data_IF_369275216339
#
_entry.id   IF_369275216339
#
_cell.length_a   1.000
_cell.length_b   1.000
_cell.length_c   1.000
_cell.angle_alpha   90.00
_cell.angle_beta   90.00
_cell.angle_gamma   90.00
#
_symmetry.space_group_name_H-M   'P 1'
#
loop_
_entity.id
_entity.type
_entity.pdbx_description
1 polymer ?
#
# COMPACT_ATOMS: atom_id res chain seq x y z
N UNK A 1 4.61 -40.82 15.24
CA UNK A 1 3.61 -39.62 14.41
C UNK A 1 3.61 -38.61 14.37
N UNK A 2 4.86 -37.53 13.65
CA UNK A 2 4.83 -36.67 13.67
C UNK A 2 4.21 -35.59 12.54
N UNK A 3 3.37 -34.67 12.84
CA UNK A 3 2.76 -33.77 12.00
C UNK A 3 4.11 -32.72 11.38
N UNK A 4 4.09 -33.11 9.88
CA UNK A 4 5.56 -32.16 9.03
C UNK A 4 4.44 -31.06 8.53
N UNK A 5 5.07 -30.05 9.57
CA UNK A 5 4.30 -28.13 9.28
C UNK A 5 5.52 -28.08 8.39
N UNK A 6 5.18 -27.67 6.90
CA UNK A 6 5.96 -27.09 6.13
C UNK A 6 5.80 -25.54 6.15
N UNK A 7 7.29 -25.23 6.86
CA UNK A 7 6.99 -23.48 7.03
C UNK A 7 7.27 -23.10 5.72
N UNK A 8 6.23 -22.44 5.10
CA UNK A 8 6.02 -21.71 3.67
C UNK A 8 7.43 -20.49 3.92
N UNK A 9 8.44 -20.55 3.91
CA UNK A 9 9.39 -19.79 3.50
C UNK A 9 8.78 -18.94 2.12
N UNK A 10 8.06 -17.61 3.08
CA UNK A 10 7.82 -16.52 1.96
C UNK A 10 9.50 -15.78 2.16
N UNK A 11 10.28 -16.26 1.63
CA UNK A 11 11.72 -15.61 1.28
C UNK A 11 11.45 -14.59 0.27
N UNK A 12 11.13 -13.72 0.93
CA UNK A 12 11.70 -11.89 0.09
C UNK A 12 11.17 -10.92 1.66
N UNK A 13 12.46 -11.21 2.15
CA UNK A 13 12.25 -10.19 3.22
C UNK A 13 12.85 -9.23 2.57
N UNK A 14 12.13 -7.53 2.04
CA UNK A 14 12.58 -6.82 1.49
C UNK A 14 13.72 -6.39 2.32
N UNK A 15 14.87 -5.62 2.07
CA UNK A 15 16.04 -4.97 3.07
C UNK A 15 15.56 -3.63 3.10
N UNK A 16 14.37 -3.63 4.47
CA UNK A 16 14.21 -2.47 4.87
C UNK A 16 14.93 -1.82 5.43
N UNK A 17 15.49 -0.56 4.83
CA UNK A 17 16.24 0.32 4.96
C UNK A 17 15.64 1.90 5.36
N UNK A 18 14.36 1.76 5.59
CA UNK A 18 13.73 2.92 5.88
C UNK A 18 12.96 2.81 7.15
N UNK A 19 12.00 3.83 7.81
CA UNK A 19 11.41 3.61 8.88
C UNK A 19 10.47 2.60 8.97
N UNK A 20 10.12 2.24 10.40
CA UNK A 20 9.60 1.03 11.00
C UNK A 20 8.60 1.56 11.88
N UNK A 21 7.68 1.30 12.08
CA UNK A 21 6.58 1.67 13.34
C UNK A 21 5.54 0.40 13.16
N UNK A 22 5.83 -0.49 14.62
CA UNK A 22 4.70 -1.25 14.91
C UNK A 22 3.34 -0.98 15.74
N UNK A 23 1.98 -1.20 15.24
CA UNK A 23 0.98 -0.84 15.79
C UNK A 23 0.13 -1.96 15.71
N UNK A 24 0.09 -2.59 17.09
CA UNK A 24 -0.42 -4.14 17.53
C UNK A 24 0.02 -5.27 16.83
N UNK A 25 -0.67 -5.90 15.96
CA UNK A 25 -0.49 -7.08 15.31
C UNK A 25 -0.09 -6.76 13.73
N UNK A 26 0.26 -5.88 13.66
CA UNK A 26 0.99 -4.77 12.14
C UNK A 26 2.33 -4.44 12.27
N UNK A 27 3.29 -4.06 11.28
CA UNK A 27 3.91 -3.76 10.91
C UNK A 27 4.40 -2.41 9.99
N UNK A 28 4.59 -1.11 10.21
CA UNK A 28 4.54 -0.40 8.80
C UNK A 28 6.34 -0.26 8.27
N UNK A 29 6.61 -0.59 7.46
CA UNK A 29 7.88 -0.03 6.82
C UNK A 29 8.01 0.88 5.64
N UNK A 30 8.63 2.06 5.69
CA UNK A 30 8.39 2.67 4.26
C UNK A 30 9.70 2.87 3.84
N UNK A 31 10.05 2.51 2.49
CA UNK A 31 11.08 2.72 1.66
C UNK A 31 11.19 3.91 0.47
N UNK A 32 12.02 4.64 0.11
CA UNK A 32 12.08 5.33 -0.82
C UNK A 32 12.70 4.94 -1.70
N UNK A 33 11.86 4.43 -2.80
CA UNK A 33 12.31 3.72 -3.96
C UNK A 33 13.30 4.10 -5.17
N UNK A 34 12.41 5.49 -5.62
CA UNK A 34 13.03 6.76 -6.48
C UNK A 34 13.02 7.79 -5.72
N UNK A 35 13.83 9.07 -6.15
CA UNK A 35 13.29 10.50 -6.36
C UNK A 35 11.66 10.87 -5.49
N UNK A 36 10.90 10.09 -6.24
CA UNK A 36 9.91 10.61 -6.94
C UNK A 36 8.74 9.14 -6.25
N UNK A 37 9.10 7.93 -5.62
CA UNK A 37 8.36 7.13 -5.25
C UNK A 37 8.55 6.63 -3.83
N UNK A 38 7.65 6.48 -3.18
CA UNK A 38 7.78 5.76 -1.92
C UNK A 38 6.94 4.60 -2.00
N UNK A 39 7.51 3.48 -1.35
CA UNK A 39 6.69 2.01 -1.08
C UNK A 39 6.88 1.91 0.16
N UNK A 40 5.33 1.86 0.98
CA UNK A 40 4.96 1.49 2.49
C UNK A 40 4.36 0.10 1.73
N UNK A 41 5.21 -0.54 2.79
CA UNK A 41 4.70 -2.07 3.39
C UNK A 41 4.17 -2.51 4.46
N UNK A 42 3.34 -3.12 4.44
CA UNK A 42 2.57 -3.16 6.10
C UNK A 42 2.54 -5.13 5.91
N UNK A 43 2.75 -5.44 7.18
CA UNK A 43 3.37 -7.20 7.20
C UNK A 43 2.33 -7.34 8.65
N UNK A 44 1.61 -8.42 8.54
CA UNK A 44 0.48 -8.65 10.19
C UNK A 44 -0.99 -8.41 9.10
N UNK A 45 -1.43 -8.14 10.58
CA UNK A 45 -2.90 -8.09 10.55
C UNK A 45 -3.80 -6.32 10.64
N UNK A 46 -4.62 -6.08 9.80
CA UNK A 46 -4.80 -4.61 10.09
C UNK A 46 -6.44 -4.87 10.28
N UNK A 47 -6.46 -4.14 11.73
CA UNK A 47 -8.04 -4.18 12.69
C UNK A 47 -8.08 -2.62 12.89
N UNK A 48 -9.15 -2.54 13.79
CA UNK A 48 -9.55 -1.25 14.28
C UNK A 48 -8.49 -1.05 15.15
N UNK A 49 -7.48 -1.16 15.74
CA UNK A 49 -6.03 -0.69 16.69
C UNK A 49 -5.88 -0.34 15.68
N UNK A 50 -5.06 -1.01 15.25
CA UNK A 50 -4.05 -0.30 13.93
C UNK A 50 -4.55 0.25 12.39
N UNK A 51 -5.45 0.55 12.05
CA UNK A 51 -5.91 0.73 10.56
C UNK A 51 -5.68 2.62 10.62
N UNK A 52 -5.81 2.91 11.79
CA UNK A 52 -6.07 4.28 11.60
C UNK A 52 -4.41 5.16 11.90
N UNK A 53 -3.86 4.23 12.41
CA UNK A 53 -2.19 4.03 12.54
C UNK A 53 -1.74 4.28 11.53
N UNK A 54 -1.97 2.78 10.61
CA UNK A 54 -1.42 2.76 9.00
C UNK A 54 -1.83 3.84 7.88
N UNK A 55 -3.32 4.59 8.01
CA UNK A 55 -3.34 5.79 7.54
C UNK A 55 -2.30 6.84 7.91
N UNK A 56 -2.30 7.51 8.79
CA UNK A 56 -1.14 8.88 9.36
C UNK A 56 0.25 8.27 8.84
N UNK A 57 0.25 7.27 9.20
CA UNK A 57 2.14 6.23 8.59
C UNK A 57 2.55 6.25 7.31
N UNK A 58 1.07 5.94 6.23
CA UNK A 58 1.64 6.48 4.77
C UNK A 58 1.51 8.08 4.65
N UNK A 59 0.46 8.87 5.14
CA UNK A 59 0.34 10.29 5.07
C UNK A 59 1.80 10.71 6.08
N UNK A 60 2.45 10.33 6.60
CA UNK A 60 3.72 11.12 7.08
C UNK A 60 5.07 10.95 5.90
N UNK A 61 4.96 9.58 5.42
CA UNK A 61 5.54 9.08 4.46
C UNK A 61 5.84 9.35 2.94
N UNK A 62 4.28 9.89 2.56
CA UNK A 62 4.04 10.74 1.23
C UNK A 62 3.95 12.57 0.92
N UNK A 63 4.39 13.25 2.23
CA UNK A 63 4.57 14.64 1.73
C UNK A 63 5.34 15.19 0.84
N UNK A 64 6.56 13.92 0.38
CA UNK A 64 7.51 14.98 -0.27
C UNK A 64 7.45 14.14 -1.42
N UNK A 65 6.61 13.21 -1.60
CA UNK A 65 6.55 12.04 -2.64
C UNK A 65 5.61 12.13 -3.73
N UNK A 66 5.77 11.68 -5.25
CA UNK A 66 4.37 12.20 -6.08
C UNK A 66 3.69 10.63 -6.36
N UNK A 67 4.25 9.91 -5.97
CA UNK A 67 3.77 8.27 -5.72
C UNK A 67 3.95 7.66 -4.46
N UNK A 68 2.75 6.74 -4.10
CA UNK A 68 2.55 6.12 -3.42
C UNK A 68 2.26 4.69 -4.13
N UNK A 69 2.95 3.27 -3.47
CA UNK A 69 3.04 2.17 -3.71
C UNK A 69 2.77 1.26 -2.42
N UNK A 70 1.33 1.12 -2.40
CA UNK A 70 0.72 0.17 -0.67
C UNK A 70 1.08 -0.94 -0.80
N UNK A 71 1.91 -1.39 -0.26
CA UNK A 71 2.28 -2.94 -0.44
C UNK A 71 1.65 -4.04 0.61
N UNK A 72 0.55 -4.25 0.52
CA UNK A 72 -0.22 -5.09 1.91
C UNK A 72 -0.61 -6.71 1.00
N UNK A 73 0.71 -7.25 0.56
CA UNK A 73 0.53 -8.40 0.07
C UNK A 73 1.15 -9.85 1.43
N UNK A 74 2.09 -8.65 2.19
CA UNK A 74 2.11 -9.12 3.57
C UNK A 74 1.11 -9.68 4.45
N UNK A 75 0.20 -9.11 4.39
CA UNK A 75 -1.25 -8.67 5.19
C UNK A 75 -1.77 -10.09 5.51
N UNK A 76 -1.78 -10.85 6.65
CA UNK A 76 -3.46 -11.68 6.23
C UNK A 76 -4.34 -11.98 6.89
N UNK A 77 -4.48 -10.71 7.75
CA UNK A 77 -5.86 -10.28 7.89
C UNK A 77 -6.46 -8.94 8.10
N UNK A 78 -7.65 -8.27 7.14
CA UNK A 78 -8.04 -6.85 6.90
C UNK A 78 -9.47 -6.42 7.32
N UNK A 79 -9.24 -6.29 8.43
CA UNK A 79 -10.93 -6.05 8.88
C UNK A 79 -11.43 -4.79 8.76
N UNK A 80 -12.75 -4.23 8.31
CA UNK A 80 -13.36 -3.50 8.21
C UNK A 80 -12.85 -2.00 8.57
N UNK A 81 -12.45 -1.47 9.06
CA UNK A 81 -11.35 -0.65 9.48
C UNK A 81 -10.71 0.09 8.87
N UNK A 82 -9.62 -1.09 8.04
CA UNK A 82 -8.65 -1.31 7.07
C UNK A 82 -9.31 -0.53 5.86
N UNK A 83 -11.04 -1.27 5.32
CA UNK A 83 -11.37 -0.11 4.40
C UNK A 83 -11.35 1.34 4.26
N UNK A 84 -11.64 2.10 5.64
CA UNK A 84 -11.94 3.25 6.12
C UNK A 84 -10.39 4.26 6.00
N UNK A 85 -9.48 3.25 6.55
CA UNK A 85 -8.08 3.71 6.36
C UNK A 85 -7.44 4.09 4.57
N UNK A 86 -7.96 3.14 3.74
CA UNK A 86 -7.62 2.88 2.20
C UNK A 86 -8.45 3.99 2.00
N UNK A 87 -9.54 4.59 2.18
CA UNK A 87 -10.55 5.62 1.69
C UNK A 87 -9.73 7.09 1.98
N UNK A 88 -9.19 6.89 3.47
CA UNK A 88 -8.52 8.19 3.85
C UNK A 88 -7.36 8.27 3.27
N UNK A 89 -6.71 6.90 2.89
CA UNK A 89 -5.53 7.43 2.18
C UNK A 89 -5.53 8.01 0.80
N UNK A 90 -7.21 7.41 0.01
CA UNK A 90 -7.30 7.71 -1.11
C UNK A 90 -7.76 9.51 -1.22
N UNK A 91 -8.39 10.06 -0.51
CA UNK A 91 -8.19 11.20 -0.28
C UNK A 91 -7.36 12.23 0.12
N UNK A 92 -6.34 11.83 0.55
CA UNK A 92 -4.80 12.37 1.24
C UNK A 92 -3.77 12.01 0.27
N UNK A 93 -4.31 10.96 -1.00
CA UNK A 93 -3.67 11.37 -1.93
C UNK A 93 -3.88 12.14 -3.19
N UNK A 94 -5.01 12.26 -3.02
CA UNK A 94 -5.87 12.90 -4.51
C UNK A 94 -5.58 14.46 -3.75
N UNK A 95 -5.76 14.98 -2.73
CA UNK A 95 -5.26 16.07 -2.03
C UNK A 95 -4.06 16.30 -2.16
N UNK A 96 -3.19 15.77 -2.45
CA UNK A 96 -1.39 15.74 -2.17
C UNK A 96 -0.84 15.50 -3.59
N UNK A 97 -1.72 15.37 -4.75
CA UNK A 97 -1.34 15.33 -6.01
C UNK A 97 -0.70 13.88 -6.30
N UNK A 98 -0.77 12.86 -5.57
CA UNK A 98 -0.17 11.66 -5.28
C UNK A 98 -0.53 10.40 -6.23
N UNK A 99 -0.14 10.43 -7.24
CA UNK A 99 -0.38 8.97 -7.56
C UNK A 99 -0.31 7.70 -7.10
N UNK A 100 -1.29 6.73 -7.05
CA UNK A 100 -1.10 5.65 -5.75
C UNK A 100 -1.20 4.32 -6.41
N UNK A 101 -1.10 3.12 -6.22
CA UNK A 101 -1.59 2.18 -5.78
C UNK A 101 -1.19 0.85 -4.89
N UNK A 102 -2.31 -0.09 -4.90
CA UNK A 102 -2.59 -0.96 -4.03
C UNK A 102 -1.62 -2.20 -4.67
N UNK A 103 -1.40 -3.19 -3.90
CA UNK A 103 -0.88 -4.66 -3.92
C UNK A 103 -1.75 -5.23 -3.07
N UNK A 104 -2.96 -5.80 -3.34
CA UNK A 104 -3.57 -6.17 -2.11
C UNK A 104 -3.16 -8.03 -2.22
N UNK A 105 -3.25 -8.64 -0.84
CA UNK A 105 -3.05 -10.09 -0.82
C UNK A 105 -4.66 -10.94 -0.72
N UNK A 106 -4.88 -11.66 -0.82
CA UNK A 106 -6.50 -12.31 -0.98
C UNK A 106 -7.70 -11.57 0.19
N UNK A 107 -7.15 -11.23 2.00
CA UNK A 107 -8.20 -11.16 2.78
C UNK A 107 -8.37 -9.19 2.01
N UNK A 108 -7.35 -8.69 1.72
CA UNK A 108 -7.95 -7.31 1.08
C UNK A 108 -8.76 -7.44 -0.18
N UNK A 109 -8.55 -8.34 -1.08
CA UNK A 109 -9.42 -8.12 -2.16
C UNK A 109 -10.77 -8.37 -1.55
N UNK A 110 -11.03 -9.51 -0.54
CA UNK A 110 -12.30 -9.88 -0.49
C UNK A 110 -12.99 -8.92 0.55
N UNK A 111 -12.18 -8.05 1.18
CA UNK A 111 -12.54 -6.93 1.65
C UNK A 111 -13.26 -5.39 0.91
N UNK A 112 -12.11 -5.54 0.01
CA UNK A 112 -12.67 -4.46 -1.13
C UNK A 112 -13.98 -5.05 -1.98
N UNK A 113 -13.95 -6.54 -2.21
CA UNK A 113 -15.12 -6.71 -2.79
C UNK A 113 -16.29 -6.66 -2.33
N UNK A 114 -16.48 -6.50 -1.10
CA UNK A 114 -17.42 -5.68 -0.20
C UNK A 114 -18.32 -4.63 -0.45
N UNK A 115 -16.88 -3.71 0.10
CA UNK A 115 -16.31 -2.36 0.32
C UNK A 115 -16.34 -1.61 -0.58
N UNK A 116 -15.76 -1.76 -1.69
CA UNK A 116 -15.62 -1.01 -2.57
C UNK A 116 -16.42 -1.40 -4.38
N UNK A 117 -17.55 -1.41 -4.05
CA UNK A 117 -18.76 -1.88 -5.08
C UNK A 117 -18.47 -1.06 -6.42
N UNK A 118 -17.81 0.25 -6.22
CA UNK A 118 -17.78 0.93 -7.99
C UNK A 118 -16.31 0.87 -8.03
N UNK A 119 -15.35 0.17 -7.15
CA UNK A 119 -13.96 -0.63 -7.65
C UNK A 119 -12.80 0.83 -7.85
N UNK A 120 -13.56 1.81 -6.61
CA UNK A 120 -12.65 3.09 -7.15
C UNK A 120 -11.14 3.07 -6.64
N UNK A 121 -10.54 1.83 -5.59
CA UNK A 121 -9.41 1.95 -5.19
C UNK A 121 -8.53 1.47 -6.40
N UNK A 122 -6.85 1.77 -6.40
CA UNK A 122 -6.22 1.82 -7.03
C UNK A 122 -5.61 0.46 -7.15
N UNK A 123 -6.53 -1.27 -6.91
CA UNK A 123 -6.37 -2.14 -6.65
C UNK A 123 -5.46 -2.57 -7.88
N UNK A 124 -4.38 -3.11 -7.92
CA UNK A 124 -3.56 -4.44 -8.82
C UNK A 124 -2.63 -5.84 -8.47
N UNK A 125 -2.99 -6.86 -9.44
CA UNK A 125 -2.30 -7.65 -8.46
C UNK A 125 -1.02 -8.19 -8.13
N UNK A 126 0.17 -7.84 -8.47
CA UNK A 126 1.28 -7.45 -8.76
C UNK A 126 1.98 -6.37 -8.82
N UNK A 127 3.74 -6.84 -8.16
CA UNK A 127 4.60 -5.15 -8.36
C UNK A 127 4.93 -4.57 -9.59
N UNK A 128 5.04 -6.04 -11.00
CA UNK A 128 4.92 -5.13 -12.00
C UNK A 128 3.73 -3.97 -12.47
N UNK A 129 2.91 -4.93 -12.24
CA UNK A 129 1.08 -4.20 -12.62
C UNK A 129 1.14 -2.44 -12.09
N UNK A 130 1.71 -2.99 -10.69
CA UNK A 130 1.78 -1.64 -10.37
C UNK A 130 2.87 -0.48 -10.47
N UNK A 131 3.79 -0.79 -10.83
CA UNK A 131 5.08 0.10 -11.80
C UNK A 131 4.15 0.57 -12.52
N UNK A 132 4.01 -0.26 -13.62
CA UNK A 132 3.56 -0.22 -14.72
C UNK A 132 2.12 1.14 -15.04
N UNK A 133 1.31 1.27 -13.84
CA UNK A 133 0.39 2.07 -13.82
C UNK A 133 1.14 3.65 -13.09
N UNK A 134 1.93 3.68 -12.53
CA UNK A 134 2.71 4.52 -11.73
C UNK A 134 3.36 5.32 -12.54
N UNK A 135 4.12 4.56 -13.39
CA UNK A 135 4.79 4.90 -14.41
C UNK A 135 3.87 5.66 -15.66
N UNK A 136 2.71 5.11 -16.16
CA UNK A 136 1.80 5.94 -17.03
C UNK A 136 1.74 7.34 -16.02
N UNK A 137 1.01 7.09 -14.94
CA UNK A 137 0.56 8.40 -14.47
C UNK A 137 1.67 9.53 -14.77
N UNK A 138 2.86 9.15 -14.07
CA UNK A 138 3.97 9.79 -14.48
C UNK A 138 4.26 10.98 -15.98
N UNK A 139 4.25 9.93 -17.04
CA UNK A 139 4.22 10.20 -17.97
C UNK A 139 2.91 10.66 -18.64
N UNK A 140 2.16 10.92 -18.27
CA UNK A 140 0.73 11.67 -18.87
C UNK A 140 0.99 12.93 -17.75
N UNK A 141 1.54 13.15 -16.53
CA UNK A 141 1.77 14.47 -15.61
C UNK A 141 2.73 15.32 -16.85
N UNK A 142 3.76 14.60 -17.18
CA UNK A 142 5.06 15.32 -18.05
C UNK A 142 4.64 15.84 -19.09
N UNK A 143 3.75 15.10 -20.27
CA UNK A 143 2.51 15.78 -21.19
C UNK A 143 1.79 16.60 -21.14
N UNK A 144 1.40 16.57 -20.15
CA UNK A 144 0.02 17.82 -19.84
C UNK A 144 0.76 18.97 -18.80
N UNK A 145 2.27 19.11 -18.76
CA UNK A 145 2.36 20.97 -19.02
C UNK A 145 2.55 21.56 -20.18
N UNK A 146 2.02 22.17 -20.79
CA UNK A 146 2.28 23.22 -22.26
C UNK A 146 3.98 23.90 -21.67
N UNK A 147 4.46 23.55 -22.98
CA UNK A 147 5.37 24.63 -23.13
C UNK A 147 4.96 26.26 -23.45
N UNK A 148 4.89 27.03 -22.31
CA UNK A 148 4.37 27.89 -22.42
C UNK A 148 5.85 29.11 -22.28
#
# INVERSE_FOLDING_TARGET
>A
MQPAGTIRMYRHAPSFSGDMQRCGRAMFAARRSTSARTTVSVLGEIDAVNSRVMARYVEAHTGVSRQLLLDLRAVDFFGGHGFTALYYISVHCARSDVDWVIIGAPPVRRLLDICDADGELPLVDDLVSALVRLDRCAQCRRHVVPVG
#
